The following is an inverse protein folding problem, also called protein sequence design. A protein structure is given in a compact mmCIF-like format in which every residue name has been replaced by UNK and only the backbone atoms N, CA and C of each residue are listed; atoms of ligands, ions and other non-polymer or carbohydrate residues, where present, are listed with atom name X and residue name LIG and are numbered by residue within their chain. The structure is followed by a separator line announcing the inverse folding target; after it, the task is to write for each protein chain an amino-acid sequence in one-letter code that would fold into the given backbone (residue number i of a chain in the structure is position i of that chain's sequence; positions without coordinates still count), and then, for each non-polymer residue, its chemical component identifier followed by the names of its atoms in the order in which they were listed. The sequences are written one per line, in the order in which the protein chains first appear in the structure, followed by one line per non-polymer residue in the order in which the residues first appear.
data_IF_792018537731
#
_entry.id   IF_792018537731
#
_cell.length_a   1.000
_cell.length_b   1.000
_cell.length_c   1.000
_cell.angle_alpha   90.00
_cell.angle_beta   90.00
_cell.angle_gamma   90.00
#
_symmetry.space_group_name_H-M   'P 1'
#
loop_
_entity.id
_entity.type
_entity.pdbx_description
1 polymer ?
#
# COMPACT_ATOMS: atom_id res chain seq x y z
N UNK A 1 -24.22 3.12 41.40
CA UNK A 1 -23.45 3.98 42.05
C UNK A 1 -22.63 2.93 43.19
N UNK A 2 -23.15 2.04 44.02
CA UNK A 2 -22.26 1.34 45.00
C UNK A 2 -21.36 0.45 44.29
N UNK A 3 -21.86 -0.28 43.23
CA UNK A 3 -21.24 -1.34 42.71
C UNK A 3 -19.67 -0.89 41.78
N UNK A 4 -19.70 0.68 41.66
CA UNK A 4 -18.32 1.42 40.79
C UNK A 4 -18.08 1.67 41.97
N UNK A 5 -18.37 2.22 43.22
CA UNK A 5 -17.38 2.69 43.94
C UNK A 5 -16.77 1.32 44.74
N UNK A 6 -17.35 0.25 44.94
CA UNK A 6 -16.57 -1.35 45.31
C UNK A 6 -15.74 -1.55 44.26
N UNK A 7 -15.60 -1.53 43.15
CA UNK A 7 -14.82 -1.73 42.20
C UNK A 7 -13.72 -0.92 41.63
N UNK A 8 -14.08 0.68 42.59
CA UNK A 8 -13.13 1.46 42.30
C UNK A 8 -12.20 1.41 43.68
N UNK A 9 -12.24 1.30 44.58
CA UNK A 9 -11.73 0.40 45.71
C UNK A 9 -10.89 -1.06 45.68
N UNK A 10 -11.76 -1.93 44.85
CA UNK A 10 -10.88 -3.07 44.41
C UNK A 10 -9.86 -3.38 43.50
N UNK A 11 -9.55 -1.70 42.47
CA UNK A 11 -8.85 -2.09 41.47
C UNK A 11 -7.80 -0.32 42.02
N UNK A 12 -7.98 -0.15 43.43
CA UNK A 12 -6.65 0.38 44.23
C UNK A 12 -7.08 2.20 43.96
N UNK A 13 -8.43 2.54 43.37
CA UNK A 13 -8.26 4.13 43.17
C UNK A 13 -9.87 4.40 43.88
N UNK A 14 -9.24 4.08 45.16
CA UNK A 14 -10.37 4.31 46.58
C UNK A 14 -10.50 5.83 46.83
N UNK A 15 -9.10 6.51 46.67
CA UNK A 15 -8.95 7.94 46.76
C UNK A 15 -9.48 8.92 45.56
N UNK A 16 -9.92 8.32 44.47
CA UNK A 16 -10.96 9.19 43.65
C UNK A 16 -12.21 9.01 43.91
N UNK A 17 -12.92 8.14 44.78
CA UNK A 17 -14.07 8.24 44.28
C UNK A 17 -14.77 9.19 44.68
N UNK A 18 -14.55 10.66 45.42
CA UNK A 18 -14.92 11.83 45.66
C UNK A 18 -15.15 12.26 44.32
N UNK A 19 -14.37 12.57 43.44
CA UNK A 19 -14.30 13.19 42.46
C UNK A 19 -15.04 12.07 41.19
N UNK A 20 -15.12 11.41 41.60
CA UNK A 20 -16.29 9.96 40.85
C UNK A 20 -17.62 10.02 40.95
N UNK A 21 -17.76 10.77 42.36
CA UNK A 21 -18.88 10.76 42.73
C UNK A 21 -19.35 12.69 42.00
N UNK A 22 -18.40 13.15 42.08
CA UNK A 22 -18.73 14.55 41.73
C UNK A 22 -18.64 15.07 40.54
N UNK A 23 -18.89 13.82 39.83
CA UNK A 23 -18.64 13.64 38.05
C UNK A 23 -19.83 13.12 37.87
N UNK A 24 -20.27 12.22 38.67
CA UNK A 24 -21.64 11.49 38.51
C UNK A 24 -22.68 12.44 38.98
N UNK A 25 -22.11 13.38 39.67
CA UNK A 25 -23.80 14.01 40.00
C UNK A 25 -23.67 15.19 38.89
N UNK A 26 -22.84 15.93 38.07
CA UNK A 26 -22.30 17.13 37.01
C UNK A 26 -23.08 16.33 35.89
N UNK A 27 -22.71 15.48 35.42
CA UNK A 27 -23.20 14.70 34.63
C UNK A 27 -24.49 13.86 34.36
N UNK A 28 -25.38 13.54 35.45
CA UNK A 28 -26.48 13.41 36.31
C UNK A 28 -26.85 11.69 35.68
N UNK A 29 -25.47 11.00 36.37
CA UNK A 29 -25.47 9.62 36.21
C UNK A 29 -26.12 8.68 37.36
N UNK A 30 -26.91 8.11 37.58
CA UNK A 30 -27.04 7.57 38.31
C UNK A 30 -27.06 6.11 38.94
N UNK A 31 -27.13 5.59 37.01
CA UNK A 31 -26.84 4.32 37.17
C UNK A 31 -25.51 3.88 36.28
N UNK A 32 -24.74 2.53 36.59
CA UNK A 32 -23.74 2.42 36.10
C UNK A 32 -23.67 2.44 35.03
N UNK A 33 -24.59 1.70 34.21
CA UNK A 33 -24.71 1.62 32.96
C UNK A 33 -24.42 2.78 32.22
N UNK A 34 -24.66 3.91 32.38
CA UNK A 34 -24.75 5.20 32.34
C UNK A 34 -23.25 5.97 32.31
N UNK A 35 -22.80 5.38 33.73
CA UNK A 35 -21.34 5.64 33.93
C UNK A 35 -20.03 4.71 33.03
N UNK A 36 -20.54 3.67 32.39
CA UNK A 36 -20.03 2.96 31.42
C UNK A 36 -20.20 3.22 29.87
N UNK A 37 -21.08 3.89 29.97
CA UNK A 37 -21.38 4.47 28.27
C UNK A 37 -20.54 5.37 27.82
N UNK A 38 -19.74 6.07 29.10
CA UNK A 38 -19.14 7.59 28.91
C UNK A 38 -17.90 7.29 30.20
N UNK A 39 -17.27 6.08 29.94
CA UNK A 39 -16.24 5.97 30.59
C UNK A 39 -15.29 6.36 30.11
N UNK A 40 -14.73 6.49 29.03
CA UNK A 40 -13.58 7.55 28.44
C UNK A 40 -13.79 8.87 29.21
N UNK A 41 -14.72 9.48 29.05
CA UNK A 41 -14.78 11.13 29.75
C UNK A 41 -14.90 11.07 31.12
N UNK A 42 -15.51 9.75 31.61
CA UNK A 42 -15.17 9.78 33.30
C UNK A 42 -13.44 9.18 33.72
N UNK A 43 -12.89 8.25 32.97
CA UNK A 43 -11.90 8.07 32.82
C UNK A 43 -10.38 9.29 32.69
N UNK A 44 -11.04 10.12 31.79
CA UNK A 44 -10.15 11.29 31.79
C UNK A 44 -10.76 12.57 32.59
N UNK A 45 -11.83 12.81 32.49
CA UNK A 45 -12.35 13.73 34.01
C UNK A 45 -10.93 13.16 35.02
N UNK A 46 -11.12 11.70 35.77
CA UNK A 46 -10.20 11.75 36.62
C UNK A 46 -8.99 11.71 36.62
N UNK A 47 -8.44 11.74 35.70
CA UNK A 47 -7.14 11.68 35.51
C UNK A 47 -6.16 10.06 35.10
N UNK A 48 -7.39 8.96 35.22
CA UNK A 48 -6.89 7.66 35.23
C UNK A 48 -6.00 7.31 34.18
N UNK A 49 -4.69 7.16 34.18
CA UNK A 49 -4.12 6.24 33.10
C UNK A 49 -4.57 4.86 32.73
N UNK A 50 -4.69 4.51 31.62
CA UNK A 50 -4.76 3.43 31.04
C UNK A 50 -4.87 1.75 31.81
N UNK A 51 -3.88 1.48 32.60
CA UNK A 51 -3.55 0.67 33.24
C UNK A 51 -4.94 0.44 34.63
N UNK A 52 -5.39 1.86 35.27
CA UNK A 52 -6.05 2.01 36.24
C UNK A 52 -7.59 1.96 35.43
N UNK A 53 -8.35 2.18 34.63
CA UNK A 53 -8.93 2.25 33.83
C UNK A 53 -9.11 0.67 33.68
N UNK A 54 -8.18 -0.25 33.12
CA UNK A 54 -8.24 -1.55 32.47
C UNK A 54 -8.42 -2.33 33.66
N UNK A 55 -7.90 -1.80 34.92
CA UNK A 55 -7.98 -2.49 36.19
C UNK A 55 -9.46 -2.35 36.58
N UNK A 56 -9.89 -1.16 36.33
CA UNK A 56 -11.59 -0.68 36.93
C UNK A 56 -12.55 -1.79 36.18
N UNK A 57 -12.25 -1.48 34.99
CA UNK A 57 -13.41 -2.23 33.94
C UNK A 57 -13.56 -3.69 34.47
N UNK A 58 -11.93 -4.18 34.45
CA UNK A 58 -12.13 -5.96 35.17
C UNK A 58 -12.72 -6.09 36.45
N UNK A 59 -12.77 -4.95 37.28
CA UNK A 59 -13.58 -5.42 38.39
C UNK A 59 -15.33 -4.78 38.33
N UNK A 60 -15.33 -3.90 37.62
CA UNK A 60 -16.89 -4.11 36.76
C UNK A 60 -17.35 -4.91 36.40
N UNK A 61 -16.50 -6.11 35.85
CA UNK A 61 -16.99 -7.45 35.38
C UNK A 61 -17.73 -6.72 33.61
N UNK A 62 -17.27 -5.76 33.27
CA UNK A 62 -17.54 -5.23 32.06
C UNK A 62 -16.31 -6.39 30.77
N UNK A 63 -16.57 -7.44 30.57
CA UNK A 63 -16.07 -8.13 29.71
C UNK A 63 -16.32 -7.48 28.28
N UNK A 64 -15.33 -7.01 27.67
CA UNK A 64 -15.27 -6.57 26.64
C UNK A 64 -15.72 -7.49 25.42
N UNK A 65 -16.91 -7.63 24.84
CA UNK A 65 -17.50 -8.63 24.08
C UNK A 65 -16.97 -8.86 22.62
N UNK A 66 -15.62 -7.44 22.47
CA UNK A 66 -15.18 -7.67 21.13
C UNK A 66 -13.98 -8.82 21.80
N UNK A 67 -13.09 -8.33 22.86
CA UNK A 67 -12.26 -9.64 23.28
C UNK A 67 -12.57 -10.83 23.51
N UNK A 68 -13.50 -10.71 23.99
CA UNK A 68 -14.34 -12.59 23.96
C UNK A 68 -14.74 -12.70 22.75
N UNK A 69 -15.14 -12.62 21.43
CA UNK A 69 -15.43 -13.20 20.80
C UNK A 69 -13.91 -13.43 19.66
N UNK A 70 -12.67 -12.08 19.56
CA UNK A 70 -11.55 -12.20 19.27
C UNK A 70 -10.94 -13.51 19.88
N UNK A 71 -11.25 -13.68 21.37
CA UNK A 71 -10.58 -15.15 21.93
C UNK A 71 -11.02 -16.33 21.41
N UNK A 72 -12.22 -16.11 21.18
CA UNK A 72 -13.37 -17.57 21.17
C UNK A 72 -13.05 -17.38 19.35
N UNK A 73 -12.79 -16.47 18.28
CA UNK A 73 -12.28 -17.10 17.01
C UNK A 73 -11.21 -17.45 17.07
N UNK A 74 -9.91 -16.72 17.68
CA UNK A 74 -8.64 -17.67 17.87
C UNK A 74 -8.56 -18.90 18.38
N UNK A 75 -8.87 -19.24 19.97
CA UNK A 75 -9.16 -20.60 19.84
C UNK A 75 -9.92 -21.93 18.92
N UNK A 76 -10.88 -21.73 18.00
CA UNK A 76 -11.69 -22.31 17.21
C UNK A 76 -10.77 -22.54 16.11
N UNK A 77 -9.78 -20.99 15.51
CA UNK A 77 -8.91 -21.87 14.62
C UNK A 77 -7.75 -22.11 15.07
N UNK A 78 -7.16 -22.30 16.43
CA UNK A 78 -6.08 -22.99 16.91
C UNK A 78 -6.45 -24.41 17.14
N UNK A 79 -7.46 -24.79 17.11
CA UNK A 79 -8.28 -25.84 17.20
C UNK A 79 -7.96 -26.58 15.84
N UNK A 80 -8.46 -25.64 14.85
CA UNK A 80 -9.03 -26.34 13.44
C UNK A 80 -7.03 -26.93 13.07
N UNK A 81 -6.43 -25.99 12.95
CA UNK A 81 -5.34 -26.08 12.53
C UNK A 81 -4.40 -27.33 13.45
N UNK A 82 -4.66 -27.14 14.65
CA UNK A 82 -4.09 -28.46 15.41
C UNK A 82 -5.13 -29.90 15.27
N UNK A 83 -5.91 -29.44 14.73
CA UNK A 83 -6.95 -31.07 13.85
C UNK A 83 -6.45 -31.43 12.86
N UNK A 84 -5.82 -30.29 11.74
CA UNK A 84 -5.26 -30.37 10.35
C UNK A 84 -3.68 -30.93 10.20
N UNK A 85 -2.92 -29.95 11.20
CA UNK A 85 -1.94 -31.29 11.93
C UNK A 85 -1.49 -32.04 12.20
N UNK A 86 -2.33 -32.57 12.84
CA UNK A 86 -2.82 -34.08 13.65
C UNK A 86 -2.93 -35.04 12.26
N UNK A 87 -4.14 -34.66 11.63
CA UNK A 87 -4.36 -35.33 10.15
C UNK A 87 -2.72 -35.32 9.34
N UNK A 88 -2.43 -34.77 9.40
CA UNK A 88 -1.21 -34.18 8.45
C UNK A 88 -0.45 -35.49 8.31
N UNK A 89 0.19 -35.51 10.04
CA UNK A 89 1.53 -36.10 10.49
C UNK A 89 0.51 -37.84 9.96
N UNK A 90 -0.91 -38.42 10.00
CA UNK A 90 -1.06 -39.56 9.64
C UNK A 90 -1.60 -40.05 8.36
N UNK A 91 -1.83 -38.74 7.76
CA UNK A 91 -1.80 -39.13 5.91
C UNK A 91 -0.42 -39.35 5.45
N UNK A 92 -1.16 -40.25 4.49
CA UNK A 92 -0.15 -40.72 3.20
C UNK A 92 0.81 -39.45 2.27
N UNK A 93 1.70 -39.24 1.68
CA UNK A 93 2.50 -37.59 1.30
C UNK A 93 1.67 -37.41 0.43
N UNK A 94 1.00 -38.36 -0.24
CA UNK A 94 0.09 -37.79 -1.93
C UNK A 94 -1.13 -36.93 -1.13
N UNK A 95 -1.43 -36.73 -0.25
CA UNK A 95 -2.50 -35.81 0.51
C UNK A 95 -2.23 -35.05 1.30
N UNK A 96 -0.62 -35.15 2.25
CA UNK A 96 -0.55 -34.08 2.96
C UNK A 96 -0.15 -32.69 2.19
N UNK A 97 -0.18 -32.59 0.80
CA UNK A 97 0.09 -31.70 0.24
C UNK A 97 -1.20 -30.60 0.48
N UNK A 98 -2.34 -30.59 0.19
CA UNK A 98 -3.43 -29.82 0.38
C UNK A 98 -3.47 -29.74 1.83
N UNK A 99 -3.10 -30.20 3.30
CA UNK A 99 -3.90 -30.52 4.23
C UNK A 99 -2.34 -29.24 4.93
N UNK A 100 -1.44 -29.07 3.99
CA UNK A 100 -0.35 -28.33 4.75
C UNK A 100 -0.70 -26.75 4.05
N UNK A 101 -1.31 -26.66 2.83
CA UNK A 101 -1.68 -25.50 2.08
C UNK A 101 -3.01 -25.09 2.97
N UNK A 102 -3.69 -25.97 3.30
CA UNK A 102 -5.31 -25.61 4.47
C UNK A 102 -4.41 -24.93 5.54
N UNK A 103 -3.85 -25.70 6.06
CA UNK A 103 -2.95 -25.29 7.86
C UNK A 103 -2.45 -23.18 7.50
N UNK A 104 -1.74 -23.28 6.34
CA UNK A 104 -1.06 -22.00 5.87
C UNK A 104 -2.69 -20.75 5.85
N UNK A 105 -3.10 -21.31 4.63
CA UNK A 105 -4.52 -20.64 4.79
C UNK A 105 -5.20 -20.43 5.86
N UNK A 106 -5.34 -21.29 6.71
CA UNK A 106 -5.94 -20.18 8.26
C UNK A 106 -4.82 -19.90 9.34
N UNK A 107 -3.57 -20.09 9.14
CA UNK A 107 -3.11 -19.13 9.77
C UNK A 107 -2.89 -17.89 9.38
N UNK A 108 -2.91 -17.94 7.85
CA UNK A 108 -3.30 -16.75 7.12
C UNK A 108 -4.24 -15.58 7.25
N UNK A 109 -5.30 -16.14 7.38
CA UNK A 109 -6.68 -15.71 7.06
C UNK A 109 -5.91 -14.36 7.96
N UNK A 110 -7.28 -13.02 7.64
CA UNK A 110 -6.93 -11.69 8.19
C UNK A 110 -7.69 -11.62 9.65
N UNK A 111 -8.94 -12.51 9.23
CA UNK A 111 -9.52 -12.36 10.93
C UNK A 111 -8.80 -13.23 11.94
N UNK A 112 -8.39 -14.31 11.50
CA UNK A 112 -7.13 -14.63 12.57
C UNK A 112 -6.21 -13.76 13.30
N UNK A 113 -5.41 -13.34 12.38
CA UNK A 113 -4.17 -12.45 12.70
C UNK A 113 -4.95 -11.27 13.45
N UNK A 114 -6.19 -10.80 12.99
CA UNK A 114 -6.41 -9.42 13.58
C UNK A 114 -6.95 -9.63 15.01
N UNK A 115 -7.59 -10.67 14.93
CA UNK A 115 -8.34 -11.50 16.28
C UNK A 115 -6.94 -11.72 17.15
N UNK A 116 -6.48 -12.40 16.66
CA UNK A 116 -4.57 -12.55 17.93
C UNK A 116 -3.85 -11.85 17.99
N UNK A 117 -3.96 -10.35 17.28
CA UNK A 117 -3.67 -8.65 17.44
C UNK A 117 -4.30 -8.42 18.62
N UNK A 118 -5.60 -8.39 18.63
CA UNK A 118 -6.31 -7.89 19.31
C UNK A 118 -6.72 -8.29 20.90
N UNK A 119 -6.34 -9.99 20.73
CA UNK A 119 -6.15 -10.71 22.17
C UNK A 119 -4.69 -10.40 22.75
N UNK A 120 -3.77 -9.99 22.03
CA UNK A 120 -2.44 -9.79 22.81
C UNK A 120 -2.63 -8.16 23.31
N UNK A 121 -3.18 -7.01 22.31
CA UNK A 121 -3.39 -5.73 22.87
C UNK A 121 -4.45 -5.23 21.71
N UNK A 122 -5.40 -5.12 22.93
CA UNK A 122 -6.99 -4.72 22.45
C UNK A 122 -6.88 -3.02 22.39
N UNK A 123 -5.99 -2.39 23.07
CA UNK A 123 -6.24 -0.93 22.72
C UNK A 123 -5.86 -0.18 21.65
N UNK A 124 -3.92 -1.06 21.61
CA UNK A 124 -3.63 -0.90 19.94
C UNK A 124 -4.04 -1.53 18.73
N UNK A 125 -4.79 -2.56 18.95
CA UNK A 125 -5.57 -3.08 18.00
C UNK A 125 -6.45 -1.76 17.47
N UNK A 126 -7.65 -1.96 18.41
CA UNK A 126 -8.55 -0.65 18.21
C UNK A 126 -8.54 0.64 17.52
N UNK A 127 -7.26 0.84 18.16
CA UNK A 127 -6.39 2.17 17.20
C UNK A 127 -6.08 2.01 16.13
N UNK A 128 -5.95 0.81 15.75
CA UNK A 128 -5.24 0.09 14.38
C UNK A 128 -6.23 0.30 13.17
N UNK A 129 -7.63 -0.69 13.66
CA UNK A 129 -9.00 -0.54 12.98
C UNK A 129 -9.18 1.06 13.24
N UNK A 130 -9.46 1.99 14.06
CA UNK A 130 -9.85 3.37 13.93
C UNK A 130 -9.02 3.32 13.18
N UNK A 131 -7.63 3.63 12.93
CA UNK A 131 -7.16 4.20 11.76
C UNK A 131 -7.20 3.76 10.14
N UNK A 132 -7.18 2.38 10.34
CA UNK A 132 -7.80 1.47 8.54
C UNK A 132 -9.31 2.25 7.74
N UNK A 133 -9.94 2.16 9.42
CA UNK A 133 -10.70 3.11 8.82
C UNK A 133 -11.17 4.20 8.42
N UNK A 134 -10.85 4.84 9.29
CA UNK A 134 -10.59 6.23 8.92
C UNK A 134 -9.95 6.57 7.46
N UNK A 135 -8.43 5.79 7.34
CA UNK A 135 -7.93 5.98 5.63
C UNK A 135 -9.15 5.18 4.72
N UNK A 136 -9.28 4.07 5.02
CA UNK A 136 -10.52 3.56 3.74
C UNK A 136 -11.53 4.99 4.04
N UNK A 137 -12.41 5.39 5.01
CA UNK A 137 -13.37 6.41 4.57
C UNK A 137 -12.58 7.85 4.15
N UNK A 138 -11.41 8.04 4.12
CA UNK A 138 -10.75 9.35 3.74
C UNK A 138 -10.86 9.07 2.20
N UNK A 139 -10.38 7.68 1.85
CA UNK A 139 -10.48 6.90 0.09
C UNK A 139 -11.65 7.50 -0.57
N UNK A 140 -12.59 6.70 0.31
CA UNK A 140 -14.53 6.79 0.19
C UNK A 140 -14.40 8.58 -0.05
N UNK A 141 -14.39 9.13 0.32
CA UNK A 141 -14.48 10.97 0.03
C UNK A 141 -14.27 11.30 -0.86
N UNK A 142 -12.67 11.14 -0.81
CA UNK A 142 -12.03 11.71 -2.14
C UNK A 142 -12.17 11.20 -3.35
N UNK A 143 -12.85 9.84 -3.29
CA UNK A 143 -13.18 9.02 -4.44
C UNK A 143 -14.38 9.95 -5.10
N UNK A 144 -15.70 9.89 -4.37
CA UNK A 144 -16.89 10.42 -4.73
C UNK A 144 -16.97 12.09 -4.41
N UNK A 145 -15.57 12.74 -4.21
CA UNK A 145 -15.55 14.26 -5.13
C UNK A 145 -15.04 13.92 -6.26
N UNK A 146 -14.33 13.04 -6.49
CA UNK A 146 -13.58 12.57 -8.34
C UNK A 146 -14.78 12.39 -8.94
N UNK A 147 -15.76 12.04 -8.38
CA UNK A 147 -17.11 11.89 -9.27
C UNK A 147 -18.38 12.72 -9.30
N UNK A 148 -17.13 13.76 -8.53
CA UNK A 148 -18.53 14.91 -8.09
C UNK A 148 -20.08 14.77 -7.89
N UNK A 149 -19.99 13.42 -7.46
CA UNK A 149 -21.31 13.03 -6.50
C UNK A 149 -21.42 13.57 -5.19
N UNK A 150 -21.91 15.37 -5.10
CA UNK A 150 -22.07 16.05 -3.72
C UNK A 150 -22.84 14.88 -2.69
N UNK A 151 -23.84 14.44 -3.08
CA UNK A 151 -24.62 13.30 -1.82
C UNK A 151 -23.88 12.48 -1.39
N UNK A 152 -22.97 11.71 -2.77
CA UNK A 152 -22.44 10.22 -1.44
C UNK A 152 -21.30 11.44 -1.30
N UNK A 153 -20.51 11.95 -1.61
CA UNK A 153 -19.47 12.73 -0.41
C UNK A 153 -19.48 13.29 0.61
N UNK A 154 -20.56 14.26 0.69
CA UNK A 154 -21.39 14.26 2.07
C UNK A 154 -21.71 13.63 2.89
N UNK A 155 -22.51 12.26 2.71
CA UNK A 155 -22.51 10.83 3.37
C UNK A 155 -21.04 10.23 3.85
N UNK A 156 -19.95 10.03 2.82
CA UNK A 156 -18.81 9.52 3.56
C UNK A 156 -18.04 10.34 4.38
N UNK A 157 -18.26 11.94 4.11
CA UNK A 157 -17.56 12.81 5.46
C UNK A 157 -18.42 12.43 6.71
N UNK A 158 -19.91 12.57 6.84
CA UNK A 158 -20.26 12.73 8.09
C UNK A 158 -19.84 11.01 8.82
N UNK A 159 -19.53 9.74 7.87
CA UNK A 159 -19.10 8.98 8.47
C UNK A 159 -17.77 8.82 8.85
N UNK A 160 -16.78 9.77 8.21
CA UNK A 160 -15.56 10.05 8.85
C UNK A 160 -15.44 10.58 9.82
N UNK A 161 -16.44 11.43 10.07
CA UNK A 161 -16.68 12.02 11.08
C UNK A 161 -17.07 11.27 12.19
N UNK A 162 -18.08 10.70 12.27
CA UNK A 162 -18.54 9.61 13.43
C UNK A 162 -17.78 8.76 13.93
N UNK A 163 -16.89 8.06 13.21
CA UNK A 163 -15.25 7.53 13.38
C UNK A 163 -14.52 7.69 14.45
N UNK A 164 -14.97 9.52 14.66
CA UNK A 164 -13.97 10.25 15.49
C UNK A 164 -12.58 10.69 14.58
N UNK A 165 -12.76 11.07 13.20
CA UNK A 165 -11.49 11.37 12.19
C UNK A 165 -11.69 12.73 13.01
N UNK A 166 -10.09 13.60 13.10
CA UNK A 166 -10.22 14.64 13.21
C UNK A 166 -8.58 14.73 13.44
N UNK A 167 -8.11 15.15 12.20
CA UNK A 167 -6.87 15.39 11.74
C UNK A 167 -6.24 16.43 12.21
N UNK A 168 -5.88 17.54 13.07
CA UNK A 168 -5.77 18.83 13.16
C UNK A 168 -4.91 19.55 12.38
N UNK A 169 -4.06 20.94 12.51
CA UNK A 169 -4.42 21.96 14.10
C UNK A 169 -5.30 23.05 13.75
N UNK A 170 -6.50 23.37 13.57
CA UNK A 170 -7.12 24.34 13.66
C UNK A 170 -8.15 24.16 12.96
N UNK A 171 -9.52 25.08 13.27
CA UNK A 171 -10.90 25.02 13.09
C UNK A 171 -11.06 24.79 11.82
N UNK A 172 -11.61 23.35 11.72
CA UNK A 172 -11.49 21.88 12.04
C UNK A 172 -11.96 20.82 10.91
N UNK A 173 -10.39 20.36 10.37
CA UNK A 173 -10.04 19.09 10.26
C UNK A 173 -10.76 18.13 9.93
N UNK A 174 -10.91 17.98 8.23
CA UNK A 174 -9.92 16.76 7.36
C UNK A 174 -9.71 17.22 6.66
N UNK A 175 -8.39 18.25 6.76
CA UNK A 175 -8.43 19.42 6.05
C UNK A 175 -9.21 20.36 5.66
N UNK A 176 -10.38 20.78 6.69
CA UNK A 176 -10.93 21.93 6.93
C UNK A 176 -12.20 21.38 5.83
N UNK A 177 -12.57 20.12 5.65
CA UNK A 177 -13.33 19.31 5.22
C UNK A 177 -13.13 18.82 3.67
N UNK A 178 -12.22 18.25 3.45
CA UNK A 178 -11.31 18.40 2.08
C UNK A 178 -11.55 19.47 1.23
N UNK A 179 -11.33 20.86 2.04
CA UNK A 179 -11.79 21.74 2.43
C UNK A 179 -12.60 22.48 1.51
N UNK A 180 -14.01 22.37 1.99
CA UNK A 180 -14.85 23.22 1.12
C UNK A 180 -15.73 21.97 -0.12
N UNK A 181 -15.47 20.70 0.09
CA UNK A 181 -15.48 19.54 -0.54
C UNK A 181 -15.16 19.66 -1.50
N UNK A 182 -14.47 20.49 -1.93
CA UNK A 182 -13.97 21.58 -3.09
C UNK A 182 -15.57 22.69 -3.07
N UNK A 183 -15.48 23.44 -3.22
CA UNK A 183 -16.65 24.31 -2.58
C UNK A 183 -17.43 25.01 -4.10
N UNK A 184 -16.62 24.18 -5.26
CA UNK A 184 -16.23 24.32 -6.51
C UNK A 184 -16.11 23.04 -7.11
N UNK A 185 -17.19 21.83 -6.53
CA UNK A 185 -17.96 21.28 -7.43
C UNK A 185 -18.44 22.85 -8.75
N UNK A 186 -18.63 24.08 -8.22
CA UNK A 186 -18.06 25.43 -8.80
C UNK A 186 -18.69 25.59 -10.20
N UNK A 187 -19.88 26.03 -9.93
CA UNK A 187 -20.94 27.43 -10.71
C UNK A 187 -20.69 27.41 -12.23
N UNK A 188 -20.83 25.99 -12.85
CA UNK A 188 -20.97 25.97 -14.00
C UNK A 188 -22.56 26.62 -14.69
N UNK A 189 -22.07 27.27 -16.13
CA UNK A 189 -23.00 27.37 -17.21
C UNK A 189 -23.41 25.71 -17.23
N UNK A 190 -24.53 25.60 -17.69
CA UNK A 190 -25.47 24.43 -18.15
C UNK A 190 -24.95 24.08 -19.81
N UNK A 191 -24.51 25.52 -20.26
CA UNK A 191 -23.95 25.06 -22.37
C UNK A 191 -22.50 24.81 -21.61
N UNK A 192 -21.66 25.29 -20.99
CA UNK A 192 -20.02 24.39 -21.27
C UNK A 192 -20.29 23.26 -20.25
N UNK A 193 -21.21 22.45 -20.11
CA UNK A 193 -21.19 21.55 -19.32
C UNK A 193 -21.49 20.42 -20.41
N UNK A 194 -22.39 21.05 -21.21
CA UNK A 194 -22.90 20.07 -21.98
C UNK A 194 -22.18 19.94 -23.68
N UNK A 195 -20.85 21.50 -23.77
CA UNK A 195 -19.73 21.55 -24.65
C UNK A 195 -18.99 20.56 -24.08
N UNK A 196 -18.69 20.28 -23.15
CA UNK A 196 -17.29 19.58 -22.16
C UNK A 196 -17.38 18.06 -22.91
N UNK A 197 -18.69 17.48 -22.10
CA UNK A 197 -18.82 16.36 -22.32
C UNK A 197 -18.90 16.14 -23.91
N UNK A 198 -19.81 16.90 -24.58
CA UNK A 198 -19.28 16.84 -26.14
C UNK A 198 -17.89 16.38 -26.38
N UNK A 199 -16.84 17.34 -26.10
CA UNK A 199 -15.70 17.39 -26.27
C UNK A 199 -15.20 16.20 -25.56
N UNK A 200 -15.46 15.94 -24.41
CA UNK A 200 -14.83 14.26 -23.96
C UNK A 200 -15.46 13.27 -24.67
N UNK A 201 -16.21 13.34 -24.54
CA UNK A 201 -16.79 12.33 -25.98
C UNK A 201 -16.51 12.10 -27.45
N UNK A 202 -16.00 13.57 -27.80
CA UNK A 202 -15.29 13.65 -29.18
C UNK A 202 -13.50 13.21 -29.03
N UNK A 203 -12.92 13.80 -27.99
CA UNK A 203 -11.51 13.60 -27.54
C UNK A 203 -11.59 11.83 -27.42
N UNK A 204 -12.53 11.33 -26.59
CA UNK A 204 -12.39 9.78 -27.13
C UNK A 204 -12.79 9.29 -27.99
N UNK A 205 -12.63 9.69 -28.95
CA UNK A 205 -12.35 9.50 -30.16
C UNK A 205 -11.32 9.53 -31.17
N UNK A 206 -10.71 10.51 -30.70
CA UNK A 206 -9.30 10.91 -30.82
C UNK A 206 -7.95 11.76 -29.83
N UNK A 207 -7.97 10.28 -29.08
CA UNK A 207 -6.88 10.53 -27.87
C UNK A 207 -5.38 10.11 -28.39
N UNK A 208 -5.06 10.43 -28.43
CA UNK A 208 -3.21 9.83 -28.21
C UNK A 208 -3.18 8.39 -28.33
N UNK A 209 -3.01 7.80 -29.44
CA UNK A 209 -2.54 6.41 -29.70
C UNK A 209 -1.21 6.03 -29.92
N UNK A 210 -0.93 5.15 -28.88
CA UNK A 210 0.40 4.50 -29.42
C UNK A 210 0.41 3.51 -30.39
N UNK A 211 1.27 3.64 -31.16
CA UNK A 211 1.93 2.53 -32.52
C UNK A 211 1.25 0.89 -31.42
N UNK A 212 0.42 0.09 -31.93
CA UNK A 212 0.61 -0.64 -31.67
C UNK A 212 2.10 -1.58 -31.05
N UNK A 213 2.59 -2.24 -30.11
CA UNK A 213 3.56 -2.83 -29.77
C UNK A 213 4.20 -3.43 -31.11
N UNK A 214 5.62 -2.85 -31.14
CA UNK A 214 6.54 -3.61 -32.18
C UNK A 214 6.49 -5.32 -31.86
N UNK A 215 6.63 -5.97 -32.54
CA UNK A 215 6.97 -7.52 -33.02
C UNK A 215 8.04 -8.04 -31.60
N UNK A 216 8.86 -7.19 -31.42
CA UNK A 216 9.60 -6.73 -30.57
C UNK A 216 8.86 -6.63 -28.90
N UNK A 217 8.45 -5.84 -28.71
CA UNK A 217 7.55 -5.84 -27.49
C UNK A 217 6.60 -6.30 -27.55
N UNK A 218 5.80 -6.90 -28.45
CA UNK A 218 4.99 -8.26 -28.28
C UNK A 218 5.90 -9.60 -27.58
N UNK A 219 6.99 -9.97 -27.89
CA UNK A 219 7.86 -10.70 -26.85
C UNK A 219 7.91 -10.60 -25.69
N UNK A 220 6.26 -10.41 -24.84
CA UNK A 220 6.06 -10.23 -23.26
C UNK A 220 7.10 -11.02 -22.05
N UNK A 221 7.33 -12.08 -22.39
CA UNK A 221 7.88 -13.33 -21.81
C UNK A 221 9.09 -13.07 -21.32
N UNK A 222 9.65 -12.25 -20.05
CA UNK A 222 10.73 -12.52 -19.62
C UNK A 222 11.15 -13.29 -19.64
N UNK A 223 12.87 -13.57 -20.59
CA UNK A 223 14.06 -14.60 -20.93
C UNK A 223 14.36 -15.14 -19.54
N UNK A 224 14.51 -15.96 -19.34
CA UNK A 224 14.96 -16.83 -18.33
C UNK A 224 16.45 -17.26 -18.56
N UNK A 225 17.17 -17.05 -18.44
CA UNK A 225 18.55 -17.45 -18.43
C UNK A 225 19.54 -17.85 -17.21
N UNK A 226 20.71 -18.15 -17.28
CA UNK A 226 21.82 -18.25 -16.11
C UNK A 226 22.93 -16.78 -16.62
N UNK A 227 23.26 -16.08 -15.39
CA UNK A 227 24.41 -15.13 -14.99
C UNK A 227 25.19 -15.84 -14.40
N UNK A 228 26.62 -15.99 -14.95
CA UNK A 228 27.67 -16.30 -14.46
C UNK A 228 27.95 -15.61 -13.04
N UNK A 229 28.54 -16.23 -12.36
CA UNK A 229 29.42 -15.36 -11.18
C UNK A 229 30.33 -15.92 -10.58
N UNK A 230 31.34 -15.31 -10.53
CA UNK A 230 32.79 -15.76 -10.11
C UNK A 230 33.03 -14.84 -8.74
N UNK A 231 34.23 -15.75 -7.46
CA UNK A 231 33.92 -15.17 -6.51
C UNK A 231 34.41 -13.77 -6.56
N UNK A 232 35.29 -13.47 -6.96
CA UNK A 232 36.18 -12.70 -7.09
C UNK A 232 35.75 -10.97 -7.87
N UNK A 233 35.57 -11.40 -8.94
CA UNK A 233 34.80 -10.56 -10.26
C UNK A 233 33.33 -10.34 -9.75
N UNK A 234 32.92 -11.26 -9.45
CA UNK A 234 31.18 -10.97 -9.00
C UNK A 234 30.65 -11.67 -10.34
N UNK A 235 29.23 -11.11 -10.64
CA UNK A 235 28.51 -10.90 -11.92
C UNK A 235 29.53 -10.43 -13.30
N UNK A 236 30.49 -9.67 -13.58
CA UNK A 236 31.05 -8.67 -14.38
C UNK A 236 29.73 -7.74 -15.09
N UNK A 237 28.79 -7.58 -14.45
CA UNK A 237 27.81 -6.34 -14.59
C UNK A 237 27.79 -5.26 -13.59
N UNK A 238 27.99 -3.93 -14.48
CA UNK A 238 27.79 -3.24 -14.32
C UNK A 238 26.02 -2.49 -14.53
N UNK A 239 25.41 -2.56 -13.33
CA UNK A 239 23.99 -2.08 -13.26
C UNK A 239 23.40 -0.97 -12.86
N UNK A 240 22.50 -0.67 -13.04
CA UNK A 240 21.46 0.59 -12.49
C UNK A 240 20.22 0.36 -11.85
N UNK A 241 20.00 0.71 -11.07
CA UNK A 241 19.00 0.23 -10.37
C UNK A 241 17.52 1.01 -11.01
N UNK A 242 16.39 0.63 -11.23
CA UNK A 242 15.44 0.89 -11.80
C UNK A 242 13.98 0.50 -11.19
N UNK A 243 12.74 1.32 -11.22
CA UNK A 243 11.26 0.96 -10.79
C UNK A 243 10.90 -1.01 -11.52
N UNK A 244 11.59 -0.93 -12.98
CA UNK A 244 11.54 -2.05 -13.44
C UNK A 244 12.32 -3.37 -12.78
N UNK A 245 13.58 -3.12 -12.18
CA UNK A 245 14.59 -4.06 -11.81
C UNK A 245 15.73 -3.59 -12.42
N UNK A 246 17.06 -4.35 -12.31
CA UNK A 246 18.68 -3.96 -12.37
C UNK A 246 19.21 -3.86 -13.91
N UNK A 247 19.22 -2.55 -14.53
CA UNK A 247 19.29 -2.33 -16.09
C UNK A 247 20.94 -2.36 -16.23
N UNK A 248 21.11 -3.61 -17.44
CA UNK A 248 22.39 -3.19 -17.81
C UNK A 248 23.18 -2.20 -18.34
N UNK A 249 24.32 -1.78 -17.88
CA UNK A 249 24.35 -0.82 -18.61
C UNK A 249 26.16 -1.73 -19.11
N UNK A 250 26.82 -2.16 -18.66
CA UNK A 250 27.78 -2.68 -19.45
C UNK A 250 27.98 -4.15 -18.89
N UNK A 251 28.97 -4.95 -19.65
CA UNK A 251 29.02 -6.30 -19.18
C UNK A 251 30.61 -6.54 -19.41
N UNK A 252 31.15 -6.69 -18.30
CA UNK A 252 32.80 -6.86 -18.49
C UNK A 252 33.52 -8.34 -19.33
N UNK A 253 34.16 -8.31 -19.78
CA UNK A 253 34.82 -9.38 -20.51
C UNK A 253 34.92 -10.78 -20.04
N UNK A 254 35.27 -10.82 -18.73
CA UNK A 254 35.39 -11.02 -17.18
C UNK A 254 34.61 -11.23 -16.49
N UNK A 255 33.82 -12.38 -15.60
CA UNK A 255 33.42 -13.37 -16.06
C UNK A 255 32.98 -13.78 -17.72
N UNK A 256 32.47 -12.44 -18.01
CA UNK A 256 31.03 -12.33 -19.35
C UNK A 256 30.12 -13.15 -18.98
N UNK A 257 28.87 -12.86 -19.79
CA UNK A 257 27.65 -13.09 -20.03
C UNK A 257 27.87 -13.67 -21.48
N UNK A 258 26.52 -14.35 -21.17
CA UNK A 258 25.76 -15.55 -22.66
C UNK A 258 25.78 -13.90 -23.19
N UNK A 259 25.92 -14.18 -24.69
CA UNK A 259 25.81 -13.60 -25.80
C UNK A 259 23.95 -12.67 -25.76
N UNK A 260 23.22 -13.74 -25.25
CA UNK A 260 21.78 -13.10 -24.91
C UNK A 260 21.40 -12.08 -24.75
N UNK A 261 22.27 -12.05 -23.47
CA UNK A 261 22.15 -10.73 -22.23
C UNK A 261 23.18 -9.99 -22.71
N UNK A 262 22.89 -8.95 -22.95
CA UNK A 262 23.12 -7.11 -23.72
C UNK A 262 23.16 -5.88 -22.76
N UNK A 263 24.35 -5.14 -23.11
CA UNK A 263 23.42 -3.52 -22.19
C UNK A 263 21.90 -3.02 -22.62
N UNK A 264 21.46 -2.73 -21.79
CA UNK A 264 19.98 -2.05 -21.95
C UNK A 264 18.92 -3.37 -21.59
N UNK A 265 19.51 -4.78 -21.71
CA UNK A 265 18.75 -5.73 -20.71
C UNK A 265 18.24 -5.33 -19.38
N UNK A 266 17.09 -5.66 -19.10
CA UNK A 266 16.51 -5.20 -17.75
C UNK A 266 16.40 -6.76 -16.95
N UNK A 267 17.04 -6.72 -15.88
CA UNK A 267 16.62 -7.90 -15.26
C UNK A 267 15.64 -7.58 -13.71
N UNK A 268 14.62 -8.20 -14.30
CA UNK A 268 13.87 -8.29 -13.54
C UNK A 268 13.02 -9.23 -12.11
N UNK A 269 14.18 -10.77 -12.75
CA UNK A 269 13.87 -11.51 -11.40
C UNK A 269 15.49 -12.42 -11.12
N UNK A 270 15.49 -12.12 -9.97
CA UNK A 270 16.62 -13.42 -10.02
C UNK A 270 15.83 -14.37 -8.69
N UNK A 271 16.91 -15.92 -8.92
CA UNK A 271 16.37 -16.91 -8.53
C UNK A 271 14.76 -17.11 -8.16
N UNK A 272 13.91 -16.60 -9.03
CA UNK A 272 12.80 -16.30 -9.04
C UNK A 272 11.71 -15.19 -7.78
N UNK A 273 12.12 -14.58 -7.58
CA UNK A 273 12.00 -13.40 -6.61
C UNK A 273 12.16 -12.06 -7.33
N UNK A 274 11.12 -11.38 -7.59
CA UNK A 274 10.94 -10.00 -8.23
C UNK A 274 11.97 -8.69 -7.66
N UNK A 275 12.34 -8.23 -8.97
CA UNK A 275 13.37 -7.02 -8.12
C UNK A 275 12.49 -5.83 -8.36
N UNK A 276 11.57 -5.80 -9.35
CA UNK A 276 10.28 -4.86 -9.69
C UNK A 276 9.67 -3.86 -8.25
N UNK A 277 9.50 -3.12 -8.78
CA UNK A 277 8.79 -2.13 -7.37
C UNK A 277 9.55 -1.95 -5.93
N UNK A 278 11.17 -2.43 -5.89
CA UNK A 278 12.04 -2.34 -4.45
C UNK A 278 12.82 -1.08 -4.50
N UNK A 279 12.71 -0.29 -3.65
CA UNK A 279 13.70 0.64 -3.45
C UNK A 279 15.27 0.45 -3.53
N UNK A 280 15.38 -0.60 -2.53
CA UNK A 280 16.59 -1.10 -2.58
C UNK A 280 16.82 -2.42 -3.09
N UNK A 281 16.76 -2.69 -4.87
CA UNK A 281 16.90 -3.74 -5.53
C UNK A 281 18.44 -4.42 -5.76
N UNK A 282 19.08 -3.17 -5.70
CA UNK A 282 20.67 -3.93 -5.41
C UNK A 282 21.06 -4.69 -4.77
N UNK A 283 20.93 -4.34 -2.99
CA UNK A 283 21.11 -4.60 -2.10
C UNK A 283 20.34 -6.11 -2.19
N UNK A 284 19.49 -6.04 -2.48
CA UNK A 284 18.85 -7.29 -2.58
C UNK A 284 19.27 -8.50 -3.57
N UNK A 285 19.65 -7.85 -5.00
CA UNK A 285 20.25 -8.84 -5.95
C UNK A 285 21.55 -9.41 -5.43
N UNK A 286 22.36 -8.37 -4.79
CA UNK A 286 23.48 -8.56 -4.26
C UNK A 286 23.45 -9.96 -3.63
N UNK A 287 22.24 -10.12 -2.42
CA UNK A 287 22.22 -11.09 -1.56
C UNK A 287 22.06 -12.40 -2.20
N UNK A 288 21.27 -12.04 -3.30
CA UNK A 288 20.57 -13.29 -4.36
C UNK A 288 21.85 -14.13 -4.89
N UNK A 289 22.81 -13.13 -5.16
CA UNK A 289 24.02 -13.68 -5.84
C UNK A 289 25.24 -14.52 -5.06
N UNK A 290 25.17 -14.16 -3.91
CA UNK A 290 26.04 -14.56 -2.52
C UNK A 290 25.55 -15.67 -2.45
N UNK A 291 24.02 -15.77 -1.78
CA UNK A 291 23.00 -17.04 -1.79
C UNK A 291 23.46 -18.11 -2.50
N UNK A 292 23.18 -17.73 -4.05
CA UNK A 292 23.43 -18.55 -5.03
C UNK A 292 24.37 -19.30 -5.32
N UNK A 293 25.51 -18.48 -5.02
CA UNK A 293 27.15 -18.95 -4.88
C UNK A 293 27.49 -19.82 -4.09
N UNK A 294 26.70 -19.52 -2.21
CA UNK A 294 27.06 -20.58 -1.55
C UNK A 294 26.20 -21.64 -1.92
N UNK A 295 24.89 -21.63 -2.25
CA UNK A 295 23.94 -22.91 -2.01
C UNK A 295 24.62 -23.68 -3.19
N UNK A 296 24.57 -23.33 -4.69
CA UNK A 296 24.81 -24.64 -5.20
C UNK A 296 26.52 -24.46 -5.50
N UNK A 297 27.50 -24.09 -5.49
CA UNK A 297 28.87 -24.32 -5.54
C UNK A 297 29.58 -24.47 -7.28
N UNK A 298 28.38 -23.85 -7.67
CA UNK A 298 28.26 -24.01 -9.52
C UNK A 298 27.79 -22.09 -9.53
N UNK A 299 28.78 -22.05 -10.44
CA UNK A 299 29.28 -20.93 -10.76
C UNK A 299 28.13 -19.67 -11.46
N UNK A 300 26.76 -20.45 -11.34
CA UNK A 300 25.34 -19.28 -12.23
C UNK A 300 24.59 -18.88 -11.29
N UNK A 301 23.73 -17.77 -11.13
CA UNK A 301 22.02 -17.74 -10.74
C UNK A 301 21.79 -17.98 -11.86
N UNK A 302 20.42 -18.13 -11.81
CA UNK A 302 19.25 -18.09 -12.61
C UNK A 302 18.24 -16.58 -12.42
N UNK A 303 18.72 -15.77 -13.38
CA UNK A 303 17.67 -14.62 -14.04
C UNK A 303 16.19 -14.62 -14.61
N UNK A 304 15.57 -13.55 -14.49
CA UNK A 304 14.91 -13.49 -15.94
C UNK A 304 15.07 -12.06 -16.59
N UNK A 305 15.60 -11.42 -17.44
CA UNK A 305 15.63 -10.80 -17.92
C UNK A 305 14.43 -10.19 -19.40
N UNK A 306 14.69 -8.63 -19.14
CA UNK A 306 13.22 -8.31 -20.39
C UNK A 306 14.53 -7.18 -21.39
N UNK A 307 13.63 -7.40 -22.85
CA UNK A 307 14.70 -6.66 -23.43
C UNK A 307 14.56 -5.06 -23.24
N UNK A 308 15.10 -4.00 -23.86
CA UNK A 308 14.70 -2.78 -23.78
C UNK A 308 13.82 -2.60 -24.61
N UNK A 309 12.33 -2.14 -24.58
CA UNK A 309 10.99 -1.66 -24.83
C UNK A 309 11.29 -0.48 -25.83
N UNK A 310 10.29 -0.27 -26.81
CA UNK A 310 10.72 0.95 -27.92
C UNK A 310 9.55 1.60 -28.26
N UNK A 311 9.15 2.70 -27.40
CA UNK A 311 7.72 2.95 -27.75
C UNK A 311 7.41 4.36 -28.39
N UNK A 312 7.30 4.30 -29.50
CA UNK A 312 6.95 5.16 -30.60
C UNK A 312 5.67 5.98 -30.51
N UNK A 313 5.05 7.12 -30.82
CA UNK A 313 3.79 7.77 -30.68
C UNK A 313 3.58 9.13 -31.50
N UNK A 314 3.20 9.37 -32.28
CA UNK A 314 2.42 10.62 -33.20
C UNK A 314 1.37 11.65 -32.55
N UNK A 315 1.89 12.97 -32.32
CA UNK A 315 1.37 14.16 -32.03
C UNK A 315 0.55 14.61 -33.51
N UNK A 316 -0.66 14.63 -33.25
CA UNK A 316 -1.87 15.07 -34.55
C UNK A 316 -1.30 16.48 -34.81
N UNK A 317 -1.33 16.67 -35.86
CA UNK A 317 -0.69 18.10 -36.45
C UNK A 317 -1.82 19.20 -36.19
N UNK A 318 -2.96 18.84 -36.55
CA UNK A 318 -4.69 19.89 -35.79
C UNK A 318 -4.31 20.93 -34.93
N UNK A 319 -3.38 20.05 -33.50
CA UNK A 319 -3.35 21.01 -32.48
C UNK A 319 -2.30 21.60 -31.66
N UNK A 320 -2.69 23.08 -31.18
CA UNK A 320 -1.44 23.58 -30.89
C UNK A 320 -1.07 22.84 -29.73
N UNK A 321 0.16 22.47 -29.66
CA UNK A 321 0.75 21.86 -28.98
C UNK A 321 2.15 22.66 -28.63
N UNK A 322 1.77 23.43 -27.24
CA UNK A 322 2.77 23.59 -26.44
C UNK A 322 4.13 22.99 -26.61
N UNK A 323 5.16 22.74 -27.49
CA UNK A 323 6.16 21.73 -27.91
C UNK A 323 6.97 22.03 -26.43
N UNK A 324 7.36 23.07 -26.17
CA UNK A 324 8.50 23.46 -25.03
C UNK A 324 7.80 23.06 -23.70
N UNK A 325 6.33 22.89 -23.34
CA UNK A 325 5.89 22.55 -21.82
C UNK A 325 5.67 21.30 -22.04
N UNK A 326 5.28 20.91 -23.34
CA UNK A 326 5.38 18.63 -23.90
C UNK A 326 7.20 18.47 -23.67
N UNK A 327 7.85 18.75 -24.11
CA UNK A 327 9.33 18.40 -23.77
C UNK A 327 10.14 18.73 -22.18
N UNK A 328 9.19 19.88 -21.32
CA UNK A 328 9.49 19.65 -19.96
C UNK A 328 8.73 18.35 -19.20
N UNK A 329 7.58 18.49 -19.77
CA UNK A 329 6.92 17.58 -18.94
C UNK A 329 7.37 16.03 -19.16
N UNK A 330 7.75 15.61 -20.69
CA UNK A 330 8.64 14.75 -20.79
C UNK A 330 10.23 14.54 -20.30
N UNK A 331 10.95 15.81 -20.19
CA UNK A 331 11.81 15.15 -19.09
C UNK A 331 11.95 15.36 -17.62
N UNK A 332 10.79 15.81 -17.34
CA UNK A 332 10.76 15.71 -15.81
C UNK A 332 10.08 14.14 -15.70
N UNK A 333 9.45 13.54 -16.24
CA UNK A 333 8.62 12.43 -15.95
C UNK A 333 10.07 11.28 -16.96
N UNK A 334 11.00 11.42 -17.52
CA UNK A 334 11.86 10.88 -17.68
C UNK A 334 12.80 11.00 -16.74
N UNK A 335 13.09 11.92 -16.07
CA UNK A 335 13.63 11.96 -14.44
C UNK A 335 13.31 10.71 -13.19
N UNK A 336 11.57 11.15 -13.53
CA UNK A 336 10.79 9.96 -12.01
C UNK A 336 10.81 8.54 -12.90
N UNK A 337 10.80 8.00 -14.15
CA UNK A 337 11.00 6.72 -14.32
C UNK A 337 12.32 6.18 -14.81
N UNK A 338 13.20 6.97 -15.19
CA UNK A 338 14.59 6.67 -15.36
C UNK A 338 14.01 6.07 -17.30
N UNK A 339 13.18 7.00 -17.82
CA UNK A 339 12.92 7.01 -19.38
C UNK A 339 13.52 7.81 -19.93
N UNK A 340 14.25 7.45 -21.21
CA UNK A 340 14.95 8.67 -22.10
C UNK A 340 13.57 8.93 -22.81
N UNK A 341 13.53 10.11 -23.40
CA UNK A 341 12.80 10.89 -24.15
C UNK A 341 13.33 11.73 -25.10
N UNK A 342 12.66 11.19 -26.45
CA UNK A 342 13.73 12.26 -27.92
C UNK A 342 12.22 12.74 -28.65
N UNK A 343 12.43 14.31 -29.03
CA UNK A 343 11.23 14.45 -29.96
C UNK A 343 12.14 14.36 -31.27
N UNK A 344 11.44 14.31 -32.20
CA UNK A 344 12.14 14.41 -33.87
C UNK A 344 10.95 14.63 -34.54
N UNK A 345 11.32 15.63 -35.30
CA UNK A 345 10.36 16.51 -36.46
C UNK A 345 10.64 15.58 -37.80
N UNK A 346 9.70 15.09 -38.26
CA UNK A 346 9.49 14.54 -39.45
C UNK A 346 9.39 15.08 -41.13
N UNK A 347 9.90 14.73 -42.00
CA UNK A 347 9.48 15.78 -43.09
C UNK A 347 7.87 15.83 -43.40
N UNK A 348 7.41 15.20 -43.01
CA UNK A 348 5.78 14.88 -43.18
C UNK A 348 4.91 15.60 -42.17
N UNK A 349 5.55 16.04 -41.11
CA UNK A 349 4.94 17.01 -40.01
C UNK A 349 5.48 16.46 -38.52
N UNK A 350 5.03 16.91 -37.60
CA UNK A 350 5.74 16.63 -36.45
C UNK A 350 5.05 15.69 -36.42
N UNK A 351 6.48 14.56 -36.00
CA UNK A 351 6.29 13.14 -35.35
C UNK A 351 7.31 13.19 -34.01
N UNK A 352 6.59 12.00 -33.07
CA UNK A 352 7.51 12.34 -32.00
C UNK A 352 8.13 10.47 -32.19
N UNK A 353 9.69 10.50 -31.54
CA UNK A 353 10.53 9.13 -32.11
C UNK A 353 10.49 9.06 -30.15
N UNK A 354 9.85 8.44 -29.47
CA UNK A 354 10.51 8.72 -28.09
C UNK A 354 11.19 6.91 -28.34
N UNK A 355 12.37 7.10 -27.47
CA UNK A 355 13.52 5.85 -27.21
C UNK A 355 13.59 5.45 -25.57
N UNK A 356 12.63 4.52 -25.44
CA UNK A 356 12.76 4.08 -24.06
C UNK A 356 14.09 3.48 -23.66
N UNK A 357 15.50 4.23 -23.87
CA UNK A 357 16.50 3.88 -23.99
C UNK A 357 16.62 3.53 -21.72
N UNK A 358 16.53 2.28 -21.55
CA UNK A 358 16.73 2.07 -20.31
C UNK A 358 18.40 2.55 -20.07
N UNK A 359 18.79 3.62 -19.20
CA UNK A 359 20.32 3.85 -19.54
C UNK A 359 21.03 4.60 -20.27
N UNK A 360 21.14 6.06 -19.38
CA UNK A 360 22.41 6.82 -19.67
C UNK A 360 22.12 8.06 -18.82
N UNK A 361 21.87 8.15 -17.32
CA UNK A 361 21.22 9.43 -16.96
C UNK A 361 22.82 10.11 -16.37
N UNK A 362 23.78 10.50 -16.89
CA UNK A 362 25.04 10.92 -17.03
C UNK A 362 24.22 12.41 -16.06
N UNK A 363 25.00 12.49 -14.85
CA UNK A 363 24.99 13.38 -13.63
C UNK A 363 23.65 14.52 -13.64
N UNK A 364 23.32 14.75 -12.39
CA UNK A 364 22.60 16.07 -12.00
C UNK A 364 22.76 15.84 -10.33
N UNK A 365 24.10 15.89 -10.35
CA UNK A 365 24.65 16.77 -9.06
C UNK A 365 25.32 17.92 -9.34
N UNK A 366 25.01 18.73 -8.77
CA UNK A 366 26.13 20.39 -9.11
C UNK A 366 24.76 21.10 -8.51
#
# INVERSE_FOLDING_TARGET
MAQLYAAMEAAQLAELVPLAEEWCQEQGAELLEEVLEFMEDFASSLGLTVSQRERLLQQLGVEDQELLDAKQLVQQQEEEIAKLTAESKKTSKKQKGPLLARIKDLEQAPEYLSAKRFVQDPAAERERQRAELLEKLETKVRMCISDRDLPAATSALAEFRAAGGVSGNESGSLANDLAQLRAELSTKDPEEQKRRMEQRKAMKKRGFQFDPPSGAEAETEPRKMKLKVDVELGAGLQLEPSWYGMVIEEIDDEPGQDERLGPGDCICKINGQSLQEMEDCESVFIDFLKVAWAANRREYASIQAMKPCHASGAVPQSGAVDWNALEADLKSFGGDYQVDFKVQTTRFGWGWVGWIRMGDVKNAMS
#
